data_IF_961349797823
#
_entry.id   IF_961349797823
#
_cell.length_a   1.000
_cell.length_b   1.000
_cell.length_c   1.000
_cell.angle_alpha   90.00
_cell.angle_beta   90.00
_cell.angle_gamma   90.00
#
_symmetry.space_group_name_H-M   'P 1'
#
loop_
_entity.id
_entity.type
_entity.pdbx_description
1 polymer ?
#
# COMPACT_ATOMS: atom_id res chain seq x y z
N UNK A 1 -10.84 -10.07 -12.20
CA UNK A 1 -10.22 -9.08 -10.87
C UNK A 1 -11.51 -8.43 -10.10
N UNK A 2 -12.06 -7.50 -10.82
CA UNK A 2 -13.44 -7.04 -10.40
C UNK A 2 -14.50 -8.39 -9.95
N UNK A 3 -14.65 -9.02 -11.16
CA UNK A 3 -16.22 -9.73 -11.14
C UNK A 3 -15.55 -10.70 -9.80
N UNK A 4 -14.64 -10.85 -9.85
CA UNK A 4 -14.41 -12.35 -8.99
C UNK A 4 -14.72 -11.88 -6.98
N UNK A 5 -14.53 -10.61 -6.96
CA UNK A 5 -14.56 -9.67 -5.79
C UNK A 5 -16.27 -8.91 -5.41
N UNK A 6 -16.42 -8.77 -6.60
CA UNK A 6 -18.14 -8.86 -6.70
C UNK A 6 -19.01 -9.69 -6.68
N UNK A 7 -18.91 -10.29 -5.14
CA UNK A 7 -19.67 -11.14 -4.80
C UNK A 7 -21.35 -11.52 -4.92
N UNK A 8 -22.05 -10.39 -4.71
CA UNK A 8 -23.15 -10.13 -4.99
C UNK A 8 -23.69 -9.51 -6.34
N UNK A 9 -22.84 -9.69 -7.49
CA UNK A 9 -22.90 -8.99 -8.39
C UNK A 9 -24.02 -7.46 -8.73
N UNK A 10 -23.31 -7.11 -7.79
CA UNK A 10 -23.79 -5.58 -7.43
C UNK A 10 -23.73 -4.28 -8.94
N UNK A 11 -22.84 -5.08 -9.15
CA UNK A 11 -21.62 -4.46 -10.51
C UNK A 11 -20.85 -2.86 -9.71
N UNK A 12 -20.62 -2.79 -7.99
CA UNK A 12 -19.93 -2.70 -7.30
C UNK A 12 -19.34 -2.98 -6.01
N UNK A 13 -18.20 -2.51 -5.44
CA UNK A 13 -17.42 -3.16 -4.28
C UNK A 13 -17.63 -2.63 -3.46
N UNK A 14 -17.62 -3.48 -2.06
CA UNK A 14 -18.12 -2.85 -0.54
C UNK A 14 -16.36 -3.17 -0.34
N UNK A 15 -16.26 -2.32 0.61
CA UNK A 15 -14.93 -2.51 1.70
C UNK A 15 -14.71 -3.93 1.81
N UNK A 16 -16.13 -4.81 2.58
CA UNK A 16 -15.42 -6.04 2.30
C UNK A 16 -15.27 -7.14 1.50
N UNK A 17 -15.61 -6.90 0.40
CA UNK A 17 -15.00 -7.25 -0.63
C UNK A 17 -13.84 -7.04 -1.24
N UNK A 18 -13.64 -5.61 -1.17
CA UNK A 18 -12.29 -5.05 -1.71
C UNK A 18 -10.78 -5.87 -0.78
N UNK A 19 -11.80 -6.15 0.09
CA UNK A 19 -10.04 -6.70 1.49
C UNK A 19 -9.60 -8.30 0.86
N UNK A 20 -10.26 -8.63 -0.07
CA UNK A 20 -9.56 -10.03 -0.64
C UNK A 20 -9.54 -9.57 -2.16
N UNK A 21 -9.03 -8.57 -2.29
CA UNK A 21 -8.08 -8.27 -3.35
C UNK A 21 -6.86 -9.11 -3.02
N UNK A 22 -5.86 -9.11 -4.08
CA UNK A 22 -4.44 -9.89 -3.65
C UNK A 22 -4.51 -10.37 -2.44
N UNK A 23 -5.24 -11.37 -2.62
CA UNK A 23 -5.55 -12.65 -1.24
C UNK A 23 -5.52 -11.87 0.28
N UNK A 24 -6.04 -10.23 0.18
CA UNK A 24 -6.28 -9.77 1.11
C UNK A 24 -4.54 -9.39 2.38
N UNK A 25 -4.03 -9.11 1.46
CA UNK A 25 -2.56 -8.47 1.89
C UNK A 25 -2.36 -7.29 2.14
N UNK A 26 -3.18 -6.46 1.51
CA UNK A 26 -3.28 -5.33 1.77
C UNK A 26 -3.62 -5.06 2.91
N UNK A 27 -3.49 -3.69 3.57
CA UNK A 27 -4.08 -3.29 5.01
C UNK A 27 -5.65 -3.04 5.38
N UNK A 28 -6.08 -2.94 6.10
CA UNK A 28 -7.45 -2.54 6.71
C UNK A 28 -7.41 -0.91 6.38
N UNK A 29 -6.27 0.06 7.02
CA UNK A 29 -6.21 1.33 6.84
C UNK A 29 -6.12 1.62 5.62
N UNK A 30 -5.14 1.03 5.01
CA UNK A 30 -4.85 1.17 3.66
C UNK A 30 -6.50 1.30 2.94
N UNK A 31 -7.16 0.19 2.77
CA UNK A 31 -8.61 -0.13 2.67
C UNK A 31 -9.77 1.08 2.77
N UNK A 32 -9.96 1.47 3.84
CA UNK A 32 -10.84 2.46 4.64
C UNK A 32 -10.26 3.77 3.95
N UNK A 33 -9.26 3.94 3.72
CA UNK A 33 -8.05 5.57 3.55
C UNK A 33 -8.95 5.38 2.00
N UNK A 34 -8.56 4.34 0.93
CA UNK A 34 -9.06 4.46 -0.36
C UNK A 34 -10.14 4.71 -0.82
N UNK A 35 -11.32 4.16 0.43
CA UNK A 35 -12.81 4.54 0.27
C UNK A 35 -12.97 5.85 0.59
N UNK A 36 -11.95 6.54 1.60
CA UNK A 36 -12.25 7.83 2.10
C UNK A 36 -11.52 9.12 1.04
N UNK A 37 -10.99 8.62 0.41
CA UNK A 37 -10.19 9.65 -0.61
C UNK A 37 -10.81 9.20 -2.23
N UNK A 38 -11.09 8.25 -2.79
CA UNK A 38 -11.03 7.85 -4.05
C UNK A 38 -12.68 7.50 -4.62
N UNK A 39 -13.51 7.37 -3.28
CA UNK A 39 -14.58 6.29 -3.62
C UNK A 39 -15.67 7.42 -3.28
N UNK A 40 -16.40 7.87 -4.14
CA UNK A 40 -17.01 9.10 -4.13
C UNK A 40 -18.76 8.58 -3.14
N UNK A 41 -19.21 8.93 -2.27
CA UNK A 41 -20.57 9.17 -2.08
C UNK A 41 -21.83 8.97 -2.93
N UNK A 42 -22.44 8.28 -3.31
CA UNK A 42 -23.76 7.54 -4.30
C UNK A 42 -24.45 9.01 -3.79
N UNK A 43 -25.21 9.48 -5.06
CA UNK A 43 -26.36 11.06 -4.97
C UNK A 43 -27.66 10.16 -4.34
N UNK A 44 -27.88 8.85 -3.94
CA UNK A 44 -28.68 8.50 -3.04
C UNK A 44 -28.62 8.51 -1.82
N UNK A 45 -29.50 9.71 -1.17
CA UNK A 45 -29.22 9.55 0.08
C UNK A 45 -29.34 8.67 1.21
N UNK A 46 -29.28 7.20 0.74
CA UNK A 46 -30.14 6.28 2.00
C UNK A 46 -28.80 4.82 2.15
N UNK A 47 -28.04 5.15 2.44
CA UNK A 47 -27.00 4.42 2.91
C UNK A 47 -25.42 5.11 3.13
N UNK A 48 -25.27 4.60 4.70
CA UNK A 48 -23.90 5.37 4.70
C UNK A 48 -22.96 4.41 3.97
N UNK A 49 -22.63 3.07 3.10
CA UNK A 49 -21.77 2.76 2.26
C UNK A 49 -21.46 3.69 1.27
N UNK A 50 -20.25 3.84 1.21
CA UNK A 50 -19.46 4.05 0.26
C UNK A 50 -18.94 2.69 -0.68
N UNK A 51 -19.67 2.74 -1.51
CA UNK A 51 -19.45 1.64 -2.47
C UNK A 51 -18.59 1.71 -4.41
N UNK A 52 -17.52 1.12 -4.20
CA UNK A 52 -16.45 1.48 -5.09
C UNK A 52 -16.62 1.18 -7.40
N UNK A 53 -17.59 1.73 -7.35
CA UNK A 53 -17.72 1.26 -9.16
C UNK A 53 -16.69 0.87 -9.77
N UNK A 54 -16.72 -0.09 -11.18
CA UNK A 54 -15.80 -0.22 -12.09
C UNK A 54 -14.65 0.99 -12.10
N UNK A 55 -14.82 1.93 -12.59
CA UNK A 55 -13.91 3.09 -13.13
C UNK A 55 -13.06 3.49 -11.58
N UNK A 56 -13.29 3.42 -10.63
CA UNK A 56 -13.07 3.83 -9.33
C UNK A 56 -11.81 2.59 -8.63
N UNK A 57 -12.50 1.56 -9.13
CA UNK A 57 -11.98 0.24 -8.80
C UNK A 57 -10.51 0.25 -10.20
N UNK A 58 -10.80 0.47 -11.09
CA UNK A 58 -9.48 0.72 -12.69
C UNK A 58 -8.48 1.49 -11.88
N UNK A 59 -8.94 2.66 -11.69
CA UNK A 59 -8.14 4.12 -10.89
C UNK A 59 -6.79 3.36 -9.59
N UNK A 60 -8.04 2.70 -8.86
CA UNK A 60 -7.07 1.85 -7.60
C UNK A 60 -5.90 0.66 -7.87
N UNK A 61 -6.34 0.11 -9.27
CA UNK A 61 -5.40 -1.11 -9.63
C UNK A 61 -4.68 -0.17 -10.85
N UNK A 62 -4.48 0.49 -10.75
CA UNK A 62 -3.78 1.64 -11.93
C UNK A 62 -2.43 2.10 -10.93
N UNK A 63 -2.73 2.70 -9.99
CA UNK A 63 -1.90 3.80 -8.99
C UNK A 63 -1.26 2.39 -7.99
N UNK A 64 -1.31 1.13 -7.89
CA UNK A 64 -1.25 -0.34 -7.21
C UNK A 64 0.37 -0.69 -8.85
N UNK A 65 -0.02 -0.86 -9.28
CA UNK A 65 0.70 -1.70 -10.61
C UNK A 65 1.42 -0.19 -11.04
N UNK A 66 1.57 1.30 -10.90
CA UNK A 66 2.41 2.18 -10.89
C UNK A 66 2.72 3.30 -10.28
N UNK A 67 2.69 2.42 -9.07
CA UNK A 67 3.37 3.17 -7.69
C UNK A 67 4.85 4.16 -7.89
N UNK A 68 5.23 3.40 -9.12
CA UNK A 68 6.55 4.60 -8.89
C UNK A 68 6.57 5.82 -9.90
N UNK A 69 5.41 5.73 -10.39
CA UNK A 69 5.16 6.81 -11.54
C UNK A 69 4.45 8.16 -10.64
N UNK A 70 4.51 9.38 -10.76
CA UNK A 70 4.04 10.88 -10.37
C UNK A 70 2.11 10.17 -10.03
N UNK A 71 1.61 9.66 -11.16
CA UNK A 71 0.36 10.00 -10.74
C UNK A 71 0.20 8.57 -10.25
N UNK A 72 0.31 7.43 -9.81
CA UNK A 72 0.35 6.52 -9.06
C UNK A 72 0.79 6.74 -7.75
N UNK A 73 1.81 6.94 -7.38
CA UNK A 73 2.63 7.80 -6.13
C UNK A 73 1.63 8.85 -5.66
N UNK A 74 1.00 9.91 -6.03
CA UNK A 74 0.18 10.97 -6.17
C UNK A 74 -1.12 10.09 -5.46
N UNK A 75 -1.79 8.79 -5.78
CA UNK A 75 -2.87 8.52 -5.46
C UNK A 75 -2.96 7.85 -4.16
N UNK A 76 -1.93 6.87 -4.38
CA UNK A 76 -1.36 6.43 -2.72
C UNK A 76 -1.03 7.23 -1.76
N UNK A 77 -0.35 8.43 -1.85
CA UNK A 77 -0.22 9.10 -0.66
C UNK A 77 -1.02 9.93 -0.16
N UNK A 78 -2.83 10.17 -1.09
CA UNK A 78 -3.78 10.94 -0.55
C UNK A 78 -4.35 9.69 0.67
N UNK A 79 -3.62 8.44 0.42
CA UNK A 79 -4.66 7.12 1.29
C UNK A 79 -3.60 7.32 2.61
N UNK A 80 -2.07 7.61 2.05
CA UNK A 80 -1.42 7.56 3.43
C UNK A 80 -1.28 8.98 3.90
N UNK A 81 -2.41 10.01 3.99
CA UNK A 81 -1.61 11.37 4.55
C UNK A 81 -3.44 11.18 5.33
N UNK A 82 -2.95 9.96 6.77
CA UNK A 82 -4.28 9.62 7.48
C UNK A 82 -5.06 11.26 8.12
N UNK A 83 -4.48 12.07 8.10
CA UNK A 83 -5.14 13.63 8.42
C UNK A 83 -5.02 14.56 7.44
N UNK A 84 -4.68 14.51 6.05
CA UNK A 84 -4.93 15.24 5.13
C UNK A 84 -4.30 16.85 5.32
N UNK A 85 -2.99 16.45 5.51
CA UNK A 85 -2.18 17.68 6.35
C UNK A 85 -1.34 17.85 5.11
N UNK A 86 -0.68 17.16 3.84
CA UNK A 86 -0.31 17.18 3.03
C UNK A 86 1.25 16.48 3.27
N UNK A 87 1.21 16.01 4.64
CA UNK A 87 2.64 15.28 5.03
C UNK A 87 1.99 13.79 6.18
N UNK A 88 3.30 13.28 6.02
CA UNK A 88 3.30 12.36 7.21
C UNK A 88 4.57 12.14 7.98
N UNK A 89 3.58 12.05 9.83
CA UNK A 89 4.66 12.25 10.60
C UNK A 89 5.06 11.12 10.84
N UNK A 90 6.23 10.83 12.17
CA UNK A 90 6.20 9.37 12.28
C UNK A 90 4.91 8.62 13.37
N UNK A 91 4.24 9.85 13.42
CA UNK A 91 2.77 8.99 14.19
C UNK A 91 1.71 8.15 12.67
N UNK A 92 2.10 9.04 12.21
CA UNK A 92 0.82 8.63 10.52
C UNK A 92 1.74 7.20 10.28
N UNK A 93 3.09 6.91 9.89
CA UNK A 93 3.89 5.92 9.55
C UNK A 93 3.62 4.40 10.81
N UNK A 94 3.74 4.97 11.88
CA UNK A 94 3.73 4.10 12.94
C UNK A 94 2.33 3.11 12.80
N UNK A 95 1.39 4.02 12.39
CA UNK A 95 -0.12 3.93 12.81
C UNK A 95 -0.32 3.28 11.47
N UNK A 96 0.58 3.69 10.30
CA UNK A 96 0.15 2.79 8.87
C UNK A 96 0.98 1.01 9.08
N UNK A 97 1.93 0.86 9.53
CA UNK A 97 2.84 0.38 9.72
C UNK A 97 2.44 -1.08 10.37
N UNK A 98 1.60 -0.54 11.65
CA UNK A 98 1.24 -1.51 12.86
C UNK A 98 0.19 -2.74 12.11
N UNK A 99 -0.52 -2.40 11.30
CA UNK A 99 -1.46 -3.14 10.13
C UNK A 99 -0.45 -4.06 9.46
N UNK A 100 0.47 -3.63 8.88
CA UNK A 100 1.57 -4.30 7.86
C UNK A 100 1.93 -5.00 9.03
N UNK A 101 2.42 -4.89 10.33
CA UNK A 101 2.71 -5.69 11.21
C UNK A 101 1.95 -6.84 12.00
N UNK A 102 0.88 -6.60 12.34
CA UNK A 102 -0.46 -7.30 12.21
C UNK A 102 -0.18 -8.66 11.46
N UNK A 103 -0.77 -8.16 10.24
CA UNK A 103 -0.32 -9.03 9.33
C UNK A 103 0.81 -10.05 9.13
N UNK A 104 2.21 -9.78 8.98
CA UNK A 104 3.23 -9.97 8.64
C UNK A 104 3.79 -11.20 10.30
N UNK A 105 3.08 -10.78 11.53
CA UNK A 105 2.88 -11.94 12.17
C UNK A 105 1.45 -13.07 12.19
N UNK A 106 0.32 -12.62 11.57
CA UNK A 106 -0.20 -13.48 10.97
C UNK A 106 0.42 -14.51 10.14
N UNK A 107 1.34 -13.91 9.29
CA UNK A 107 1.86 -15.00 8.15
C UNK A 107 3.16 -15.76 8.63
N UNK A 108 2.86 -15.46 10.05
CA UNK A 108 4.27 -16.64 10.84
C UNK A 108 5.36 -16.47 10.89
N UNK A 109 5.59 -14.79 10.33
CA UNK A 109 7.01 -14.09 10.27
C UNK A 109 7.74 -13.41 11.80
N UNK A 110 8.60 -13.22 11.92
CA UNK A 110 9.60 -12.91 12.53
C UNK A 110 9.05 -11.67 13.26
N UNK A 111 8.86 -11.16 15.06
CA UNK A 111 8.79 -10.10 15.28
C UNK A 111 9.57 -9.01 14.40
N UNK A 112 9.13 -7.26 14.34
CA UNK A 112 10.24 -6.63 13.99
C UNK A 112 10.18 -5.51 14.83
N UNK A 113 11.41 -4.56 14.75
CA UNK A 113 11.54 -3.77 15.52
C UNK A 113 10.66 -2.35 14.74
N UNK A 114 9.39 -1.53 15.16
CA UNK A 114 8.80 -0.83 14.04
C UNK A 114 9.58 0.37 14.19
N UNK A 115 10.22 0.67 15.22
CA UNK A 115 11.62 2.44 15.12
C UNK A 115 12.46 2.13 13.71
N UNK A 116 13.13 0.58 13.84
CA UNK A 116 13.71 0.55 13.17
C UNK A 116 13.49 0.39 11.59
N UNK A 117 12.61 0.05 11.57
CA UNK A 117 11.69 0.42 9.72
C UNK A 117 11.32 1.44 10.08
N UNK A 118 10.66 2.52 10.84
CA UNK A 118 10.73 3.82 11.18
C UNK A 118 11.70 4.72 10.27
N UNK A 119 12.59 4.04 11.01
CA UNK A 119 14.12 4.65 11.14
C UNK A 119 14.51 5.14 9.19
N UNK A 120 14.34 3.30 9.03
CA UNK A 120 15.08 2.74 7.52
C UNK A 120 13.88 4.13 6.37
N UNK A 121 12.87 3.73 6.52
CA UNK A 121 12.10 5.10 6.02
C UNK A 121 12.47 6.04 5.86
N UNK A 122 12.55 6.81 6.49
CA UNK A 122 12.93 7.96 6.72
C UNK A 122 14.64 8.27 6.13
N UNK A 123 15.64 7.40 6.46
CA UNK A 123 17.03 6.85 5.47
C UNK A 123 17.01 7.23 3.95
N UNK A 124 15.54 6.30 3.62
CA UNK A 124 14.92 6.04 2.15
C UNK A 124 14.70 7.43 1.91
N UNK A 125 13.51 7.92 2.67
CA UNK A 125 13.14 9.17 2.06
C UNK A 125 14.15 10.77 1.61
N UNK A 126 15.12 10.48 2.99
CA UNK A 126 15.72 11.74 3.41
C UNK A 126 14.89 13.07 3.14
N UNK A 127 14.03 13.43 4.34
CA UNK A 127 12.79 14.23 3.49
C UNK A 127 13.91 15.41 3.67
N UNK A 128 13.17 16.89 3.19
CA UNK A 128 13.83 18.08 3.38
C UNK A 128 13.34 18.64 5.10
N UNK A 129 12.27 18.21 5.79
CA UNK A 129 11.99 18.64 6.55
C UNK A 129 12.11 16.68 7.98
N UNK A 130 13.01 16.99 8.95
CA UNK A 130 13.29 16.15 9.48
C UNK A 130 11.86 15.18 10.11
N UNK A 131 11.50 16.38 10.72
CA UNK A 131 9.79 15.87 10.87
C UNK A 131 8.73 15.37 10.21
N UNK A 132 8.93 15.50 9.06
CA UNK A 132 7.86 15.04 7.95
C UNK A 132 8.12 14.85 6.87
N UNK A 133 7.59 13.71 5.95
CA UNK A 133 7.42 13.07 4.35
C UNK A 133 5.97 13.92 3.71
N UNK A 134 6.51 14.80 2.67
CA UNK A 134 5.70 15.07 1.61
C UNK A 134 5.66 14.18 0.55
N UNK A 135 4.81 14.75 -0.43
CA UNK A 135 4.61 14.22 -2.06
C UNK A 135 6.20 14.22 -2.20
N UNK A 136 6.19 15.45 -2.49
CA UNK A 136 7.53 15.69 -2.83
C UNK A 136 8.58 15.45 -2.53
N UNK A 137 8.71 14.86 -1.79
CA UNK A 137 10.18 13.99 -0.76
C UNK A 137 9.79 13.05 -1.35
N UNK A 138 8.89 12.11 -1.40
CA UNK A 138 8.77 10.49 -2.00
C UNK A 138 9.03 10.39 -3.16
N UNK A 139 8.77 11.46 -3.93
CA UNK A 139 8.70 11.80 -5.76
C UNK A 139 10.45 11.99 -5.58
N UNK A 140 10.64 13.10 -4.99
CA UNK A 140 12.34 13.06 -5.27
C UNK A 140 13.28 11.61 -4.57
N UNK A 141 12.71 11.10 -3.63
CA UNK A 141 13.94 10.16 -3.21
C UNK A 141 13.75 9.02 -4.37
N UNK A 142 13.16 8.71 -5.45
CA UNK A 142 13.29 7.68 -6.08
C UNK A 142 12.63 6.11 -5.37
N UNK A 143 12.73 5.99 -4.42
CA UNK A 143 11.97 5.02 -3.62
C UNK A 143 10.56 4.92 -3.17
N UNK A 144 9.83 5.92 -3.33
CA UNK A 144 8.39 6.72 -3.01
C UNK A 144 7.19 5.05 -3.08
N UNK A 145 7.52 4.30 -4.43
CA UNK A 145 6.91 3.34 -4.47
C UNK A 145 6.85 2.34 -3.82
N UNK A 146 8.25 2.00 -3.29
CA UNK A 146 8.47 1.06 -1.81
C UNK A 146 8.30 1.35 -1.02
N UNK A 147 8.16 2.90 -0.51
CA UNK A 147 7.74 3.19 0.92
C UNK A 147 6.53 3.27 0.55
N UNK A 148 5.73 3.66 0.02
CA UNK A 148 4.36 3.20 0.11
C UNK A 148 3.70 1.85 0.05
N UNK A 149 4.68 0.60 -0.96
CA UNK A 149 3.85 -0.64 -0.47
C UNK A 149 4.43 -1.16 0.79
N UNK A 150 5.54 -0.93 1.14
CA UNK A 150 5.60 -1.09 3.18
C UNK A 150 4.58 -0.68 3.87
N UNK A 151 3.97 0.15 3.34
CA UNK A 151 3.04 0.83 4.10
C UNK A 151 2.02 0.86 4.37
N UNK A 152 0.82 -0.29 3.15
CA UNK A 152 -0.23 -0.57 2.61
C UNK A 152 -0.45 -1.80 2.35
N UNK A 153 0.78 -2.95 1.75
CA UNK A 153 0.91 -4.20 1.68
C UNK A 153 2.03 -5.46 2.59
N UNK A 154 1.63 -6.11 3.16
CA UNK A 154 2.83 -6.97 3.79
C UNK A 154 3.42 -7.87 2.83
N UNK A 155 3.23 -7.99 1.55
CA UNK A 155 3.98 -8.49 0.58
C UNK A 155 4.84 -7.70 -0.20
N UNK A 156 3.98 -6.08 -0.15
CA UNK A 156 5.69 -4.96 -0.30
C UNK A 156 6.55 -5.45 0.84
N UNK A 157 5.99 -5.27 1.72
CA UNK A 157 7.07 -5.08 3.14
C UNK A 157 7.89 -6.17 2.66
N UNK A 158 7.51 -7.82 2.90
CA UNK A 158 8.06 -8.53 2.55
C UNK A 158 9.17 -8.44 1.54
N UNK A 159 8.91 -8.41 0.42
CA UNK A 159 10.01 -8.38 -0.72
C UNK A 159 11.03 -6.75 -0.41
N UNK A 160 10.68 -6.10 0.38
CA UNK A 160 11.59 -5.40 0.68
C UNK A 160 12.34 -5.64 2.18
N UNK A 161 12.02 -6.75 2.57
CA UNK A 161 12.95 -6.98 3.64
C UNK A 161 13.56 -8.44 3.35
N UNK A 162 13.31 -8.90 2.61
CA UNK A 162 13.88 -10.26 1.51
C UNK A 162 15.17 -9.95 0.55
N UNK A 163 14.85 -8.32 0.14
CA UNK A 163 15.67 -7.83 -1.02
C UNK A 163 16.72 -8.43 -1.33
N UNK A 164 17.77 -8.63 -0.44
CA UNK A 164 18.88 -9.20 -0.39
C UNK A 164 19.05 -10.46 -1.12
N UNK A 165 18.48 -11.14 -0.93
CA UNK A 165 18.25 -12.90 -0.52
C UNK A 165 17.38 -12.62 -2.52
N UNK A 166 16.17 -11.53 -2.90
CA UNK A 166 15.96 -11.81 -4.23
C UNK A 166 17.19 -11.66 -5.13
N UNK A 167 17.71 -10.40 -4.94
CA UNK A 167 19.15 -10.11 -5.87
C UNK A 167 19.69 -11.29 -6.08
N UNK A 168 20.50 -12.34 -5.29
CA UNK A 168 20.89 -13.22 -5.23
C UNK A 168 20.68 -14.27 -6.46
N UNK A 169 19.19 -14.89 -6.25
CA UNK A 169 18.55 -15.36 -7.03
C UNK A 169 18.45 -15.26 -8.44
N UNK A 170 18.30 -13.57 -8.65
CA UNK A 170 18.41 -13.36 -10.29
C UNK A 170 19.73 -13.58 -10.50
N UNK A 171 20.77 -12.85 -9.82
CA UNK A 171 22.24 -13.31 -10.58
C UNK A 171 22.90 -14.60 -10.86
N UNK A 172 21.75 -15.70 -10.02
CA UNK A 172 22.33 -17.16 -10.37
C UNK A 172 21.88 -17.69 -11.65
N UNK A 173 22.93 -18.00 -12.76
CA UNK A 173 22.51 -18.74 -13.79
C UNK A 173 21.74 -19.65 -13.49
N UNK A 174 20.73 -20.92 -14.29
CA UNK A 174 20.08 -21.79 -14.10
C UNK A 174 20.90 -22.65 -14.29
N UNK A 175 20.63 -23.65 -13.25
CA UNK A 175 21.62 -24.73 -13.26
C UNK A 175 21.27 -25.91 -14.61
N UNK A 176 22.17 -25.81 -15.26
CA UNK A 176 22.06 -26.87 -16.23
C UNK A 176 21.95 -28.41 -15.94
N UNK A 177 20.96 -28.66 -15.99
CA UNK A 177 20.55 -30.54 -15.79
C UNK A 177 21.47 -30.95 -17.02
N UNK A 178 22.66 -31.68 -16.81
CA UNK A 178 23.82 -32.24 -17.21
C UNK A 178 22.86 -34.52 -17.00
N UNK A 179 22.29 -34.05 -18.32
CA UNK A 179 21.60 -35.38 -18.61
C UNK A 179 22.17 -36.47 -18.35
#
# INVERSE_FOLDING_TARGET
MFLALDKDCSGSLSKQELKEYADGTLTEIFIERVFDEHVRRGKSGSGNSREMDFDSFLDFVLALENKDTQEGLTYLFRCLDLQGRGFLTTADIHSLFRDVHQKWIEGGNYELCIEDVRDEIWDMVKPSDPLKITLDDLLGCKQGGTVASMLIDVRGFWAHDNRENLLQEEEEPPEEESQ
#
